data_IF_713598896739
#
_entry.id   IF_713598896739
#
_cell.length_a   1.000
_cell.length_b   1.000
_cell.length_c   1.000
_cell.angle_alpha   90.00
_cell.angle_beta   90.00
_cell.angle_gamma   90.00
#
_symmetry.space_group_name_H-M   'P 1'
#
loop_
_entity.id
_entity.type
_entity.pdbx_description
1 polymer ?
2 water ?
#
# COMPACT_ATOMS: atom_id res chain seq x y z
N UNK A 1 9.21 7.51 -2.20
CA UNK A 1 8.88 8.40 -1.09
C UNK A 1 7.81 7.77 -0.20
N UNK A 2 7.56 8.38 0.97
CA UNK A 2 6.73 7.73 1.98
C UNK A 2 5.27 7.56 1.55
N UNK A 3 4.61 8.57 0.96
CA UNK A 3 3.22 8.34 0.53
C UNK A 3 3.09 7.18 -0.43
N UNK A 4 4.00 7.07 -1.40
CA UNK A 4 3.89 6.00 -2.37
C UNK A 4 4.10 4.64 -1.73
N UNK A 5 5.12 4.51 -0.87
CA UNK A 5 5.38 3.21 -0.25
C UNK A 5 4.24 2.80 0.68
N UNK A 6 3.69 3.75 1.44
CA UNK A 6 2.54 3.44 2.29
C UNK A 6 1.37 2.92 1.47
N UNK A 7 1.05 3.60 0.38
CA UNK A 7 -0.02 3.17 -0.51
C UNK A 7 0.27 1.80 -1.12
N UNK A 8 1.51 1.58 -1.57
CA UNK A 8 1.83 0.30 -2.21
C UNK A 8 1.69 -0.88 -1.25
N UNK A 9 2.17 -0.72 0.00
CA UNK A 9 2.00 -1.79 0.99
C UNK A 9 0.52 -2.09 1.21
N UNK A 10 -0.28 -1.04 1.39
CA UNK A 10 -1.72 -1.22 1.62
C UNK A 10 -2.38 -1.92 0.45
N UNK A 11 -2.16 -1.42 -0.77
CA UNK A 11 -2.84 -1.99 -1.93
C UNK A 11 -2.42 -3.44 -2.17
N UNK A 12 -1.12 -3.75 -2.04
CA UNK A 12 -0.75 -5.14 -2.26
C UNK A 12 -1.42 -6.06 -1.24
N UNK A 13 -1.54 -5.60 0.00
CA UNK A 13 -2.22 -6.40 1.01
C UNK A 13 -3.71 -6.52 0.74
N UNK A 14 -4.31 -5.54 0.06
CA UNK A 14 -5.76 -5.46 -0.06
C UNK A 14 -6.29 -5.84 -1.43
N UNK A 15 -5.42 -5.96 -2.43
CA UNK A 15 -5.85 -6.10 -3.81
C UNK A 15 -6.79 -7.29 -3.98
N UNK A 16 -6.45 -8.43 -3.40
CA UNK A 16 -7.26 -9.62 -3.65
C UNK A 16 -8.69 -9.44 -3.16
N UNK A 17 -8.88 -8.84 -1.97
CA UNK A 17 -10.23 -8.66 -1.44
C UNK A 17 -10.99 -7.62 -2.24
N UNK A 18 -10.32 -6.53 -2.63
CA UNK A 18 -10.98 -5.52 -3.47
C UNK A 18 -11.43 -6.14 -4.79
N UNK A 19 -10.55 -6.91 -5.43
CA UNK A 19 -10.92 -7.53 -6.71
C UNK A 19 -12.04 -8.55 -6.53
N UNK A 20 -12.01 -9.31 -5.42
CA UNK A 20 -13.06 -10.29 -5.16
C UNK A 20 -14.43 -9.63 -5.03
N UNK A 21 -14.47 -8.45 -4.42
CA UNK A 21 -15.70 -7.69 -4.23
C UNK A 21 -16.13 -6.95 -5.49
N UNK A 22 -15.29 -6.91 -6.52
CA UNK A 22 -15.57 -6.24 -7.79
C UNK A 22 -15.22 -7.19 -8.93
N UNK A 23 -15.99 -8.27 -9.10
CA UNK A 23 -15.68 -9.22 -10.17
C UNK A 23 -15.72 -8.54 -11.53
N UNK A 24 -14.73 -8.87 -12.36
CA UNK A 24 -14.64 -8.31 -13.69
C UNK A 24 -14.10 -6.90 -13.79
N UNK A 25 -13.70 -6.28 -12.68
CA UNK A 25 -13.19 -4.91 -12.73
C UNK A 25 -11.97 -4.85 -13.66
N UNK A 26 -11.89 -3.79 -14.45
CA UNK A 26 -10.78 -3.64 -15.37
C UNK A 26 -9.54 -3.13 -14.64
N UNK A 27 -8.38 -3.27 -15.29
CA UNK A 27 -7.14 -2.74 -14.73
C UNK A 27 -7.32 -1.28 -14.36
N UNK A 28 -7.81 -0.48 -15.31
CA UNK A 28 -7.93 0.96 -15.10
C UNK A 28 -8.93 1.28 -13.99
N UNK A 29 -10.06 0.58 -13.96
CA UNK A 29 -11.06 0.87 -12.95
C UNK A 29 -10.61 0.41 -11.56
N UNK A 30 -9.82 -0.66 -11.49
CA UNK A 30 -9.27 -1.04 -10.20
C UNK A 30 -8.32 0.04 -9.67
N UNK A 31 -7.44 0.57 -10.52
CA UNK A 31 -6.59 1.69 -10.11
C UNK A 31 -7.43 2.82 -9.53
N UNK A 32 -8.52 3.18 -10.20
CA UNK A 32 -9.36 4.27 -9.71
C UNK A 32 -10.07 3.90 -8.42
N UNK A 33 -10.64 2.68 -8.36
CA UNK A 33 -11.32 2.21 -7.15
C UNK A 33 -10.40 2.25 -5.94
N UNK A 34 -9.16 1.77 -6.11
CA UNK A 34 -8.23 1.75 -4.99
C UNK A 34 -7.92 3.17 -4.52
N UNK A 35 -7.77 4.11 -5.47
CA UNK A 35 -7.57 5.50 -5.09
C UNK A 35 -8.71 6.05 -4.25
N UNK A 36 -9.95 5.70 -4.60
CA UNK A 36 -11.09 6.18 -3.83
C UNK A 36 -11.14 5.54 -2.45
N UNK A 37 -10.82 4.25 -2.34
CA UNK A 37 -10.84 3.61 -1.02
C UNK A 37 -9.80 4.26 -0.12
N UNK A 38 -8.60 4.51 -0.66
CA UNK A 38 -7.54 5.14 0.12
C UNK A 38 -7.97 6.53 0.62
N UNK A 39 -8.53 7.36 -0.27
CA UNK A 39 -8.99 8.68 0.15
C UNK A 39 -10.04 8.58 1.25
N UNK A 40 -10.88 7.54 1.21
CA UNK A 40 -11.91 7.37 2.21
C UNK A 40 -11.41 6.82 3.53
N UNK A 41 -10.21 6.25 3.56
CA UNK A 41 -9.67 5.72 4.80
C UNK A 41 -9.31 6.86 5.74
N UNK A 42 -9.33 6.58 7.04
CA UNK A 42 -9.02 7.60 8.03
C UNK A 42 -7.55 7.99 7.98
N UNK A 43 -7.27 9.22 8.41
CA UNK A 43 -5.89 9.69 8.50
C UNK A 43 -5.02 8.74 9.31
N UNK A 44 -5.58 8.20 10.40
CA UNK A 44 -4.82 7.33 11.29
C UNK A 44 -4.46 6.00 10.62
N UNK A 45 -5.41 5.41 9.88
CA UNK A 45 -5.12 4.15 9.20
C UNK A 45 -4.05 4.34 8.13
N UNK A 46 -4.09 5.46 7.41
CA UNK A 46 -3.04 5.70 6.43
C UNK A 46 -1.69 5.96 7.09
N UNK A 47 -1.67 6.60 8.26
CA UNK A 47 -0.41 6.76 8.98
C UNK A 47 0.12 5.41 9.45
N UNK A 48 -0.78 4.47 9.74
CA UNK A 48 -0.36 3.13 10.12
C UNK A 48 0.36 2.42 8.98
N UNK A 49 -0.11 2.60 7.75
CA UNK A 49 0.58 2.00 6.60
C UNK A 49 1.93 2.68 6.35
N UNK A 50 2.01 3.99 6.57
CA UNK A 50 3.29 4.68 6.49
C UNK A 50 4.27 4.14 7.53
N UNK A 51 3.79 3.89 8.75
CA UNK A 51 4.67 3.34 9.78
C UNK A 51 5.20 1.97 9.37
N UNK A 52 4.33 1.11 8.83
CA UNK A 52 4.77 -0.20 8.36
C UNK A 52 5.78 -0.08 7.22
N UNK A 53 5.56 0.85 6.29
CA UNK A 53 6.50 1.01 5.19
C UNK A 53 7.84 1.54 5.69
N UNK A 54 7.81 2.50 6.63
CA UNK A 54 9.06 3.01 7.18
C UNK A 54 9.83 1.93 7.93
N UNK A 55 9.13 1.04 8.63
CA UNK A 55 9.79 -0.10 9.25
C UNK A 55 10.46 -0.98 8.21
N UNK A 56 9.75 -1.28 7.11
CA UNK A 56 10.33 -2.12 6.06
C UNK A 56 11.49 -1.43 5.37
N UNK A 57 11.39 -0.11 5.14
CA UNK A 57 12.52 0.61 4.54
C UNK A 57 13.74 0.56 5.44
N UNK A 58 13.55 0.79 6.74
CA UNK A 58 14.68 0.69 7.67
C UNK A 58 15.29 -0.69 7.65
N UNK A 59 14.45 -1.73 7.63
CA UNK A 59 14.96 -3.10 7.57
C UNK A 59 15.73 -3.35 6.28
N UNK A 60 15.23 -2.84 5.15
CA UNK A 60 15.94 -3.01 3.89
C UNK A 60 17.31 -2.33 3.94
N UNK A 61 17.34 -1.09 4.44
CA UNK A 61 18.60 -0.35 4.47
C UNK A 61 19.62 -1.04 5.37
N UNK A 62 19.16 -1.59 6.50
CA UNK A 62 20.04 -2.35 7.38
C UNK A 62 20.58 -3.59 6.68
N UNK A 63 19.69 -4.33 6.02
CA UNK A 63 20.12 -5.54 5.34
C UNK A 63 21.06 -5.23 4.18
N UNK A 64 20.88 -4.08 3.54
CA UNK A 64 21.78 -3.69 2.45
C UNK A 64 23.16 -3.31 2.97
N UNK A 65 23.24 -2.74 4.18
CA UNK A 65 24.53 -2.57 4.84
C UNK A 65 25.22 -3.92 5.02
N UNK A 66 24.48 -4.93 5.48
CA UNK A 66 25.04 -6.27 5.60
C UNK A 66 25.50 -6.81 4.25
N UNK A 67 24.72 -6.58 3.19
CA UNK A 67 25.08 -7.07 1.86
C UNK A 67 26.35 -6.41 1.36
N UNK A 68 26.50 -5.11 1.59
CA UNK A 68 27.58 -4.32 0.99
C UNK A 68 28.80 -4.21 1.90
#
# INVERSE_FOLDING_TARGET
KRPMSAYMLWLNASREKIKSDHPGISITDLSKKAGEIWKGMSKEKKEEWDRKAEDARRDYEKAMKEYE
#
